data_IF_279998626149
#
_entry.id   IF_279998626149
#
_cell.length_a   1.000
_cell.length_b   1.000
_cell.length_c   1.000
_cell.angle_alpha   90.00
_cell.angle_beta   90.00
_cell.angle_gamma   90.00
#
_symmetry.space_group_name_H-M   'P 1'
#
loop_
_entity.id
_entity.type
_entity.pdbx_description
1 polymer ?
#
# COMPACT_ATOMS: atom_id res chain seq x y z
N UNK A 1 32.68 -13.21 -12.61
CA UNK A 1 31.49 -12.40 -12.27
C UNK A 1 31.16 -12.34 -11.40
N UNK A 2 31.06 -11.05 -10.77
CA UNK A 2 30.29 -10.75 -9.64
C UNK A 2 29.81 -9.48 -9.60
N UNK A 3 28.71 -8.90 -10.22
CA UNK A 3 27.93 -7.78 -10.13
C UNK A 3 26.73 -8.24 -9.14
N UNK A 4 27.42 -8.17 -8.17
CA UNK A 4 25.89 -7.92 -7.38
C UNK A 4 25.72 -6.38 -7.36
N UNK A 5 24.59 -5.64 -7.62
CA UNK A 5 23.79 -4.77 -7.78
C UNK A 5 23.35 -4.59 -6.77
N UNK A 6 24.28 -4.07 -5.63
CA UNK A 6 24.00 -3.76 -4.05
C UNK A 6 22.98 -2.45 -4.65
N UNK A 7 21.90 -2.58 -4.47
CA UNK A 7 20.79 -1.16 -3.96
C UNK A 7 21.14 -0.30 -3.22
N UNK A 8 22.36 0.85 -3.90
CA UNK A 8 22.64 1.63 -2.87
C UNK A 8 21.35 2.27 -2.51
N UNK A 9 20.85 2.62 -1.93
CA UNK A 9 19.68 3.02 -1.49
C UNK A 9 19.27 4.52 -1.78
N UNK A 10 18.59 5.57 -2.34
CA UNK A 10 18.57 6.29 -2.72
C UNK A 10 19.13 7.69 -1.83
N UNK A 11 18.97 7.42 -0.87
CA UNK A 11 19.33 8.01 0.39
C UNK A 11 20.82 8.42 0.77
N UNK A 12 21.63 7.81 0.05
CA UNK A 12 23.15 7.81 0.39
C UNK A 12 23.83 8.91 -0.38
N UNK A 13 22.68 9.15 -2.00
CA UNK A 13 23.34 9.96 -2.46
C UNK A 13 23.14 11.36 -2.30
N UNK A 14 21.73 11.44 -1.82
CA UNK A 14 21.30 13.26 -0.93
C UNK A 14 21.99 13.72 -0.62
N UNK A 15 22.65 13.51 0.04
CA UNK A 15 24.38 14.65 0.52
C UNK A 15 25.02 15.27 -0.17
N UNK A 16 25.31 14.47 -1.29
CA UNK A 16 26.36 14.66 -2.13
C UNK A 16 25.67 15.61 -3.57
N UNK A 17 24.17 15.65 -3.64
CA UNK A 17 23.56 16.50 -4.61
C UNK A 17 23.11 17.76 -3.94
N UNK A 18 23.34 17.47 -2.84
CA UNK A 18 23.05 18.80 -2.12
C UNK A 18 24.41 20.06 -2.13
N UNK A 19 25.48 19.26 -2.18
CA UNK A 19 26.96 20.30 -2.01
C UNK A 19 27.17 20.58 -3.53
N UNK A 20 26.80 19.98 -4.51
CA UNK A 20 27.61 19.96 -5.82
C UNK A 20 26.90 21.44 -6.10
N UNK A 21 25.89 21.93 -6.31
CA UNK A 21 25.30 23.14 -7.01
C UNK A 21 26.29 24.15 -6.06
N UNK A 22 26.59 24.36 -4.85
CA UNK A 22 27.29 24.79 -3.95
C UNK A 22 28.83 25.12 -4.74
N UNK A 23 29.17 23.69 -4.70
CA UNK A 23 30.76 23.68 -5.23
C UNK A 23 30.55 24.22 -6.39
N UNK A 24 29.79 24.02 -7.55
CA UNK A 24 29.74 24.23 -8.89
C UNK A 24 29.88 26.34 -8.84
N UNK A 25 28.99 26.74 -8.19
CA UNK A 25 28.95 27.99 -7.94
C UNK A 25 30.34 29.13 -7.03
N UNK A 26 30.72 28.19 -6.12
CA UNK A 26 32.03 28.31 -5.94
C UNK A 26 33.42 28.58 -6.84
N UNK A 27 32.98 27.93 -8.23
CA UNK A 27 34.32 26.99 -8.82
C UNK A 27 33.67 28.71 -10.28
N UNK A 28 32.58 28.83 -10.18
CA UNK A 28 32.32 29.79 -11.40
C UNK A 28 32.84 31.07 -10.90
N UNK A 29 33.15 31.40 -9.57
CA UNK A 29 33.17 32.75 -9.42
C UNK A 29 34.94 33.16 -9.55
N UNK A 30 35.60 31.88 -10.00
CA UNK A 30 37.13 31.88 -10.14
C UNK A 30 37.14 32.28 -11.37
N UNK A 31 36.51 31.78 -12.63
CA UNK A 31 35.97 32.33 -14.19
C UNK A 31 36.00 34.08 -14.07
N UNK A 32 36.15 34.67 -13.13
CA UNK A 32 35.82 35.91 -13.61
C UNK A 32 35.10 37.05 -14.33
N UNK A 33 34.73 37.83 -14.57
CA UNK A 33 33.61 39.00 -15.07
C UNK A 33 32.72 37.57 -16.04
N UNK A 34 32.84 36.61 -16.69
CA UNK A 34 31.80 35.65 -17.44
C UNK A 34 31.64 34.78 -16.32
N UNK A 35 32.26 34.51 -15.44
CA UNK A 35 31.94 33.46 -14.29
C UNK A 35 30.68 34.33 -13.12
N UNK A 36 30.41 35.33 -13.14
CA UNK A 36 29.37 36.03 -12.67
C UNK A 36 28.13 35.57 -13.26
N UNK A 37 28.60 36.18 -14.55
CA UNK A 37 26.84 35.81 -15.54
C UNK A 37 26.33 34.74 -15.65
N UNK A 38 27.38 33.92 -15.53
CA UNK A 38 27.27 31.93 -15.80
C UNK A 38 26.71 31.33 -14.33
N UNK A 39 26.71 32.12 -13.21
CA UNK A 39 26.39 31.57 -11.84
C UNK A 39 25.38 32.43 -11.52
N UNK A 40 24.69 33.38 -12.03
CA UNK A 40 23.37 33.72 -12.33
C UNK A 40 22.44 32.87 -12.80
N UNK A 41 22.97 32.88 -13.93
CA UNK A 41 21.68 31.89 -15.63
C UNK A 41 21.99 30.65 -14.29
N UNK A 42 23.07 29.79 -13.76
CA UNK A 42 22.85 28.64 -13.01
C UNK A 42 21.80 28.87 -11.69
N UNK A 43 22.29 29.25 -11.22
CA UNK A 43 21.58 29.91 -10.01
C UNK A 43 20.40 30.13 -10.27
N UNK A 44 19.72 31.02 -10.93
CA UNK A 44 18.35 31.04 -11.16
C UNK A 44 17.41 29.61 -11.98
N UNK A 45 18.85 28.47 -12.73
CA UNK A 45 18.31 27.75 -13.34
C UNK A 45 17.94 26.92 -12.41
N UNK A 46 19.05 26.81 -11.29
CA UNK A 46 18.84 25.54 -9.97
C UNK A 46 17.44 26.03 -9.28
N UNK A 47 17.12 27.17 -9.13
CA UNK A 47 15.92 28.08 -7.85
C UNK A 47 14.31 27.46 -8.78
N UNK A 48 14.80 27.51 -10.32
CA UNK A 48 13.30 27.28 -10.81
C UNK A 48 13.06 25.81 -11.09
N UNK A 49 14.00 25.09 -11.22
CA UNK A 49 14.27 23.38 -11.36
C UNK A 49 13.46 23.03 -9.79
N UNK A 50 14.03 23.71 -8.92
CA UNK A 50 13.53 23.73 -7.19
C UNK A 50 12.27 23.88 -6.86
N UNK A 51 11.97 24.87 -7.60
CA UNK A 51 10.48 25.07 -7.72
C UNK A 51 9.39 24.33 -8.36
N UNK A 52 9.89 23.92 -9.62
CA UNK A 52 9.56 22.65 -10.11
C UNK A 52 9.08 21.31 -9.26
N UNK A 53 10.37 20.81 -8.84
CA UNK A 53 10.26 19.66 -8.29
C UNK A 53 9.17 19.45 -7.41
N UNK A 54 8.69 20.29 -6.78
CA UNK A 54 7.49 19.91 -5.99
C UNK A 54 6.07 20.04 -6.21
N UNK A 55 5.59 20.86 -7.21
CA UNK A 55 4.50 20.54 -8.03
C UNK A 55 4.14 19.19 -8.36
N UNK A 56 5.51 19.34 -9.15
CA UNK A 56 5.65 17.64 -10.25
C UNK A 56 6.07 16.77 -9.24
N UNK A 57 6.61 16.66 -8.49
CA UNK A 57 6.24 15.72 -7.21
C UNK A 57 4.85 15.17 -6.80
N UNK A 58 4.41 15.97 -6.24
CA UNK A 58 3.02 16.18 -5.84
C UNK A 58 2.05 15.93 -7.20
N UNK A 59 1.66 16.43 -8.35
CA UNK A 59 1.17 16.03 -9.12
C UNK A 59 1.25 14.01 -9.86
N UNK A 60 2.98 13.73 -9.59
CA UNK A 60 3.25 11.95 -9.99
C UNK A 60 2.86 11.41 -8.45
N UNK A 61 2.63 11.90 -7.27
CA UNK A 61 2.09 11.34 -6.41
C UNK A 61 0.39 11.50 -6.37
N UNK A 62 -0.56 12.57 -6.99
CA UNK A 62 -1.56 12.50 -6.69
C UNK A 62 -2.52 11.73 -7.82
N UNK A 63 -1.90 11.86 -9.36
CA UNK A 63 -2.54 11.57 -10.49
C UNK A 63 -2.05 10.09 -10.79
N UNK A 64 -0.68 10.27 -10.80
CA UNK A 64 0.14 8.79 -11.17
C UNK A 64 0.74 7.90 -10.35
N UNK A 65 0.92 6.34 -10.96
CA UNK A 65 1.31 5.05 -9.92
C UNK A 65 0.50 4.42 -10.39
N UNK A 66 0.87 3.07 -10.99
CA UNK A 66 -0.06 1.99 -11.23
C UNK A 66 0.77 1.13 -9.43
N UNK A 67 -0.42 0.35 -9.44
CA UNK A 67 -0.08 -0.48 -8.68
C UNK A 67 -0.70 -0.08 -7.14
N UNK A 68 0.55 -0.54 -5.78
CA UNK A 68 0.40 -0.31 -4.55
C UNK A 68 0.20 1.43 -4.45
N UNK A 69 0.54 2.15 -5.30
CA UNK A 69 0.66 3.51 -4.75
C UNK A 69 -1.32 4.28 -4.66
N UNK A 70 -1.59 3.61 -5.55
CA UNK A 70 -3.24 4.10 -5.44
C UNK A 70 -4.18 3.48 -4.74
N UNK A 71 -3.25 2.91 -4.09
CA UNK A 71 -4.51 2.15 -2.58
C UNK A 71 -3.88 3.03 -1.35
N UNK A 72 -3.07 4.58 -1.10
CA UNK A 72 -3.58 5.89 -0.72
C UNK A 72 -4.96 6.36 -0.91
N UNK A 73 -5.15 6.32 -2.25
CA UNK A 73 -6.14 7.09 -2.74
C UNK A 73 -7.79 6.53 -2.25
N UNK A 74 -8.09 5.47 -2.17
CA UNK A 74 -9.11 4.97 -1.66
C UNK A 74 -9.98 5.34 -0.63
N UNK A 75 -11.33 5.63 -0.79
CA UNK A 75 -12.12 5.55 0.50
C UNK A 75 -12.51 4.54 0.98
N UNK A 76 -11.51 4.66 2.26
CA UNK A 76 -11.55 3.65 3.41
C UNK A 76 -12.73 3.67 4.33
N UNK A 77 -13.74 4.96 4.18
CA UNK A 77 -14.64 5.00 4.93
C UNK A 77 -15.64 4.40 4.13
N UNK A 78 -16.05 4.75 2.87
CA UNK A 78 -17.09 3.71 1.98
C UNK A 78 -16.62 2.44 1.90
N UNK A 79 -15.57 2.06 2.18
CA UNK A 79 -14.85 0.05 2.14
C UNK A 79 -15.29 -0.37 3.15
N UNK A 80 -14.70 0.13 4.30
CA UNK A 80 -15.29 -0.16 6.13
C UNK A 80 -16.57 -0.28 5.87
N UNK A 81 -17.39 0.52 5.06
CA UNK A 81 -18.74 0.14 5.64
C UNK A 81 -19.18 -0.94 4.32
N UNK A 82 -18.44 -0.86 3.52
CA UNK A 82 -18.67 -2.19 2.35
C UNK A 82 -18.61 -3.56 3.31
N UNK A 83 -16.82 -3.92 3.91
CA UNK A 83 -17.02 -4.79 4.72
C UNK A 83 -17.93 -4.96 5.88
N UNK A 84 -19.08 -3.99 6.69
CA UNK A 84 -19.91 -4.71 7.53
C UNK A 84 -21.45 -4.67 7.17
N UNK A 85 -21.26 -4.80 5.88
CA UNK A 85 -22.51 -4.82 5.04
C UNK A 85 -22.85 -6.15 5.78
N UNK A 86 -22.04 -6.99 5.74
CA UNK A 86 -21.79 -8.86 6.50
C UNK A 86 -22.57 -9.08 7.90
N UNK A 87 -22.29 -8.05 9.16
CA UNK A 87 -22.18 -7.66 10.09
C UNK A 87 -20.85 -7.14 10.80
N UNK A 88 -20.84 -6.79 12.26
CA UNK A 88 -19.73 -5.71 13.01
C UNK A 88 -18.34 -6.55 12.14
N UNK A 89 -16.85 -5.48 12.07
CA UNK A 89 -15.64 -5.77 12.13
C UNK A 89 -14.95 -4.83 12.79
N UNK A 90 -14.20 -6.17 13.65
CA UNK A 90 -13.43 -5.71 14.96
C UNK A 90 -11.77 -6.51 14.59
N UNK A 91 -11.55 -7.19 13.02
CA UNK A 91 -9.90 -7.05 12.93
C UNK A 91 -10.26 -6.76 11.23
N UNK A 92 -9.27 -6.02 11.08
CA UNK A 92 -9.10 -5.71 9.53
C UNK A 92 -7.78 -6.54 9.14
N UNK A 93 -7.26 -7.52 8.25
CA UNK A 93 -6.12 -8.31 7.80
C UNK A 93 -5.93 -7.93 6.68
N UNK A 94 -4.74 -7.26 6.22
CA UNK A 94 -4.52 -7.24 4.78
C UNK A 94 -3.14 -7.12 4.78
N UNK A 95 -2.99 -7.20 3.52
CA UNK A 95 -1.39 -7.26 3.10
C UNK A 95 -0.71 -6.33 2.04
N UNK A 96 -0.45 -5.61 2.90
CA UNK A 96 0.62 -3.91 2.55
C UNK A 96 -0.29 -3.21 3.42
N UNK A 97 0.42 -2.21 3.51
CA UNK A 97 0.58 -0.71 4.65
C UNK A 97 -0.90 0.08 4.24
N UNK A 98 -1.45 -0.30 2.97
CA UNK A 98 -2.80 0.12 3.07
C UNK A 98 -3.75 0.07 3.98
N UNK A 99 -4.33 -0.99 4.68
CA UNK A 99 -5.07 -1.24 5.45
C UNK A 99 -4.95 -0.44 6.95
N UNK A 100 -3.69 0.48 7.29
CA UNK A 100 -3.24 1.27 8.15
C UNK A 100 -4.23 2.31 8.13
N UNK A 101 -4.90 3.33 7.20
CA UNK A 101 -5.97 4.25 6.74
C UNK A 101 -7.27 4.12 7.36
N UNK A 102 -7.54 3.10 7.27
CA UNK A 102 -8.67 2.76 8.61
C UNK A 102 -8.57 2.85 9.63
N UNK A 103 -7.32 3.29 9.85
CA UNK A 103 -7.70 4.20 11.28
C UNK A 103 -7.72 5.44 11.41
N UNK A 104 -7.63 6.17 10.26
CA UNK A 104 -8.24 7.42 10.13
C UNK A 104 -9.44 7.52 10.28
N UNK A 105 -10.48 6.18 10.28
CA UNK A 105 -11.97 6.36 9.73
C UNK A 105 -12.36 5.72 11.17
N UNK A 106 -11.83 4.52 11.52
CA UNK A 106 -12.37 4.16 13.30
C UNK A 106 -10.72 3.21 13.51
N UNK A 107 -10.17 4.26 14.58
CA UNK A 107 -9.14 4.42 15.47
C UNK A 107 -9.46 3.01 16.80
N UNK A 108 -10.60 2.31 16.92
CA UNK A 108 -10.35 1.07 17.49
C UNK A 108 -10.50 -0.22 16.59
N UNK A 109 -10.37 -0.23 15.20
CA UNK A 109 -9.98 -1.18 14.86
C UNK A 109 -8.28 -2.02 14.98
N UNK A 110 -8.38 -3.53 15.23
CA UNK A 110 -6.89 -3.69 15.16
C UNK A 110 -7.03 -4.21 14.14
N UNK A 111 -6.03 -3.22 13.27
CA UNK A 111 -5.03 -3.56 11.72
C UNK A 111 -4.43 -4.48 12.00
N UNK A 112 -3.90 -5.45 11.38
CA UNK A 112 -3.10 -6.73 11.26
C UNK A 112 -2.30 -7.11 9.68
N UNK A 113 -1.28 -6.93 9.53
CA UNK A 113 -0.43 -6.66 8.11
C UNK A 113 1.04 -8.25 8.47
N UNK A 114 1.08 -8.64 7.24
CA UNK A 114 2.16 -9.78 7.14
C UNK A 114 3.28 -8.96 8.13
N UNK A 115 3.45 -7.70 8.24
CA UNK A 115 5.17 -7.17 8.99
C UNK A 115 4.86 -7.58 10.38
N UNK A 116 3.56 -7.13 11.15
CA UNK A 116 3.27 -7.61 12.69
C UNK A 116 3.83 -8.93 13.37
N UNK A 117 4.75 -9.15 13.87
CA UNK A 117 5.18 -10.54 14.31
C UNK A 117 4.16 -11.14 14.95
N UNK A 118 3.49 -12.27 14.47
CA UNK A 118 2.64 -13.06 15.00
C UNK A 118 1.09 -12.87 15.15
N UNK A 119 1.25 -12.05 13.75
CA UNK A 119 -0.17 -11.05 13.49
C UNK A 119 -1.72 -12.06 13.97
N UNK A 120 -1.45 -13.33 13.31
CA UNK A 120 -2.49 -14.49 13.02
C UNK A 120 -2.96 -14.69 14.71
N UNK A 121 -1.85 -14.66 16.06
CA UNK A 121 -2.04 -14.68 17.40
C UNK A 121 -2.91 -13.10 17.86
N UNK A 122 -3.05 -12.79 16.96
CA UNK A 122 -3.51 -11.03 17.24
C UNK A 122 -4.69 -10.86 17.05
N UNK A 123 -5.50 -11.70 16.31
CA UNK A 123 -6.78 -11.44 15.76
C UNK A 123 -7.66 -11.82 16.58
N UNK A 124 -8.32 -10.05 16.61
CA UNK A 124 -9.60 -10.00 17.57
C UNK A 124 -10.73 -10.34 16.33
N UNK A 125 -11.98 -11.33 17.05
CA UNK A 125 -13.15 -11.42 16.23
C UNK A 125 -14.29 -10.41 16.78
N UNK A 126 -14.92 -10.27 15.85
CA UNK A 126 -15.12 -10.43 14.13
C UNK A 126 -13.93 -10.18 13.35
N UNK A 127 -13.36 -10.81 12.51
CA UNK A 127 -12.30 -10.73 11.44
C UNK A 127 -12.13 -10.92 10.63
N UNK A 128 -11.69 -10.06 9.70
CA UNK A 128 -12.14 -9.80 7.75
C UNK A 128 -10.47 -10.08 7.12
N UNK A 129 -10.59 -10.77 6.31
CA UNK A 129 -9.13 -10.76 5.49
C UNK A 129 -9.27 -10.14 4.44
N UNK A 130 -8.67 -9.01 3.98
CA UNK A 130 -8.48 -8.21 2.65
C UNK A 130 -7.53 -8.35 1.51
N UNK A 131 -7.59 -8.25 0.51
CA UNK A 131 -6.53 -8.10 -0.72
C UNK A 131 -7.21 -7.40 -1.92
N UNK A 132 -6.09 -7.32 -2.73
CA UNK A 132 -6.49 -6.28 -3.68
C UNK A 132 -5.77 -7.41 -5.06
N UNK A 133 -6.42 -6.73 -6.19
CA UNK A 133 -6.08 -6.86 -7.67
C UNK A 133 -6.34 -8.54 -8.13
N UNK A 134 -6.48 -9.64 -7.13
CA UNK A 134 -6.57 -11.04 -7.17
C UNK A 134 -7.67 -11.32 -6.91
N UNK A 135 -8.46 -12.52 -7.43
CA UNK A 135 -9.32 -13.08 -6.97
C UNK A 135 -8.91 -14.23 -5.67
N UNK A 136 -7.73 -14.62 -5.63
CA UNK A 136 -7.52 -15.41 -4.36
C UNK A 136 -6.31 -14.77 -3.28
N UNK A 137 -6.42 -15.36 -2.19
CA UNK A 137 -6.65 -14.60 -1.38
C UNK A 137 -4.50 -15.44 -1.47
N UNK A 138 -3.35 -13.97 -1.62
CA UNK A 138 -2.33 -14.79 -1.48
C UNK A 138 -1.52 -15.62 -0.33
N UNK A 139 -0.77 -16.61 -0.82
CA UNK A 139 -0.84 -17.85 0.10
C UNK A 139 0.11 -17.69 1.74
N UNK A 140 0.50 -16.10 1.63
CA UNK A 140 1.45 -15.76 3.19
C UNK A 140 0.30 -15.11 3.75
N UNK A 141 -0.79 -14.86 3.11
CA UNK A 141 -2.32 -14.34 4.44
C UNK A 141 -3.17 -15.70 4.84
N UNK A 142 -2.79 -16.54 3.68
CA UNK A 142 -3.74 -17.71 4.51
C UNK A 142 -2.85 -18.71 5.33
N UNK A 143 -1.56 -19.07 5.15
CA UNK A 143 -1.20 -20.17 5.74
C UNK A 143 -1.14 -20.06 7.16
N UNK A 144 -0.67 -18.05 7.53
CA UNK A 144 -0.40 -18.10 8.88
C UNK A 144 -1.44 -18.06 9.70
N UNK A 145 -2.68 -18.02 9.29
CA UNK A 145 -3.93 -17.55 10.01
C UNK A 145 -4.77 -19.59 9.85
N UNK A 146 -4.49 -20.35 9.07
CA UNK A 146 -4.66 -21.72 8.87
C UNK A 146 -4.01 -22.44 9.86
N UNK A 147 -2.80 -22.12 10.41
CA UNK A 147 -1.74 -22.76 10.96
C UNK A 147 -2.17 -22.27 12.96
N UNK A 148 -3.19 -21.57 12.67
CA UNK A 148 -3.89 -20.92 14.25
C UNK A 148 -5.20 -21.13 14.49
N UNK A 149 -5.60 -22.19 13.56
CA UNK A 149 -6.99 -22.63 13.09
C UNK A 149 -8.03 -22.01 12.60
N UNK A 150 -7.61 -20.54 11.85
CA UNK A 150 -8.45 -19.86 11.49
C UNK A 150 -9.24 -20.36 9.96
N UNK A 151 -9.98 -20.77 9.54
CA UNK A 151 -11.32 -20.71 8.54
C UNK A 151 -11.71 -19.46 7.45
N UNK A 152 -12.00 -19.96 6.27
CA UNK A 152 -12.87 -18.71 5.67
C UNK A 152 -14.22 -18.85 5.94
N UNK A 153 -15.25 -18.39 5.87
CA UNK A 153 -16.69 -18.64 5.95
C UNK A 153 -17.62 -18.73 4.97
N UNK A 154 -16.92 -19.72 3.69
CA UNK A 154 -17.86 -20.44 2.47
C UNK A 154 -17.42 -18.86 1.42
N UNK A 155 -17.76 -17.55 1.79
CA UNK A 155 -17.57 -16.38 0.65
C UNK A 155 -16.53 -15.43 0.46
N UNK A 156 -16.02 -15.52 -0.52
CA UNK A 156 -15.06 -14.78 -0.93
C UNK A 156 -16.49 -13.54 -1.52
N UNK A 157 -16.36 -12.29 -1.20
CA UNK A 157 -17.12 -10.92 -1.30
C UNK A 157 -16.27 -9.93 -1.83
N UNK A 158 -16.77 -8.77 -2.54
CA UNK A 158 -15.42 -7.77 -3.31
C UNK A 158 -16.53 -6.02 -2.91
N UNK A 159 -15.75 -5.34 -2.75
CA UNK A 159 -16.22 -3.73 -3.08
C UNK A 159 -15.35 -3.38 -4.05
N UNK A 160 -16.22 -2.61 -4.90
CA UNK A 160 -15.74 -1.58 -5.84
C UNK A 160 -15.38 -0.19 -5.23
N UNK A 161 -14.03 0.07 -4.76
CA UNK A 161 -14.02 1.47 -3.89
C UNK A 161 -13.96 2.51 -4.91
N UNK A 162 -14.56 3.85 -4.61
CA UNK A 162 -13.78 4.80 -5.28
C UNK A 162 -12.32 5.03 -4.83
N UNK A 163 -11.88 6.37 -5.77
CA UNK A 163 -10.53 6.29 -5.69
C UNK A 163 -10.19 7.68 -5.38
N UNK A 164 -9.92 8.60 -4.88
CA UNK A 164 -9.66 9.98 -5.29
C UNK A 164 -9.14 10.12 -6.55
N UNK A 165 -9.69 11.24 -7.24
CA UNK A 165 -8.98 11.94 -8.32
C UNK A 165 -9.69 11.05 -9.31
N UNK A 166 -10.59 9.81 -9.36
CA UNK A 166 -11.34 9.15 -10.07
C UNK A 166 -11.02 7.35 -10.32
N UNK A 167 -11.61 6.81 -10.89
CA UNK A 167 -11.71 5.76 -11.08
C UNK A 167 -11.82 4.54 -9.50
N UNK A 168 -12.18 3.33 -10.08
CA UNK A 168 -12.42 2.43 -8.45
C UNK A 168 -11.22 1.40 -8.64
N UNK A 169 -11.47 0.92 -7.22
CA UNK A 169 -10.68 -0.37 -7.00
C UNK A 169 -11.02 -1.55 -6.75
N UNK A 170 -10.85 -2.58 -6.80
CA UNK A 170 -11.75 -3.77 -6.35
C UNK A 170 -10.71 -4.27 -5.21
N UNK A 171 -11.61 -4.49 -3.72
CA UNK A 171 -11.14 -5.14 -2.61
C UNK A 171 -11.92 -6.06 -2.56
N UNK A 172 -10.91 -7.41 -2.63
CA UNK A 172 -11.80 -8.75 -2.04
C UNK A 172 -11.57 -9.03 -0.38
N UNK A 173 -12.56 -9.53 -0.20
CA UNK A 173 -12.82 -9.47 0.97
C UNK A 173 -13.18 -11.21 1.86
N UNK A 174 -12.98 -11.87 2.58
CA UNK A 174 -13.81 -12.74 3.44
C UNK A 174 -13.51 -12.84 4.73
N UNK A 175 -14.86 -13.10 5.55
CA UNK A 175 -15.06 -13.12 6.86
C UNK A 175 -14.04 -14.63 7.42
N UNK A 176 -13.36 -14.28 8.65
CA UNK A 176 -12.37 -15.38 9.26
C UNK A 176 -13.17 -16.36 10.32
N UNK A 177 -13.51 -17.29 10.25
CA UNK A 177 -13.88 -17.53 11.94
C UNK A 177 -12.78 -18.89 12.19
N UNK A 178 -13.36 -18.98 13.73
CA UNK A 178 -11.99 -20.30 14.01
C UNK A 178 -12.78 -21.69 13.75
N UNK A 179 -11.85 -22.36 14.01
CA UNK A 179 -12.03 -24.22 13.52
C UNK A 179 -12.87 -24.69 14.89
N UNK A 180 -14.21 -25.39 14.63
CA UNK A 180 -14.71 -25.53 15.71
C UNK A 180 -16.09 -24.46 16.08
N UNK A 181 -16.57 -23.88 15.43
CA UNK A 181 -17.49 -23.21 14.67
C UNK A 181 -18.55 -24.79 14.56
N UNK A 182 -19.77 -24.28 15.19
CA UNK A 182 -20.80 -25.34 14.24
C UNK A 182 -21.44 -25.10 12.80
N UNK A 183 -21.53 -24.00 12.62
CA UNK A 183 -22.44 -23.37 11.22
C UNK A 183 -21.04 -23.84 9.92
N UNK A 184 -20.25 -24.59 9.77
CA UNK A 184 -19.36 -24.69 8.48
C UNK A 184 -18.98 -26.49 8.61
N UNK A 185 -18.91 -26.30 6.97
CA UNK A 185 -18.82 -27.74 6.77
C UNK A 185 -17.07 -27.78 6.86
N UNK A 186 -16.92 -29.09 6.73
CA UNK A 186 -15.27 -29.62 7.13
C UNK A 186 -14.35 -29.17 6.07
N UNK A 187 -14.73 -28.81 5.04
CA UNK A 187 -13.95 -28.92 3.80
C UNK A 187 -13.19 -26.90 3.37
N UNK A 188 -12.17 -26.65 4.48
CA UNK A 188 -11.70 -25.22 3.54
C UNK A 188 -11.33 -25.58 2.15
N UNK A 189 -11.86 -25.35 1.11
CA UNK A 189 -11.89 -25.35 -0.34
C UNK A 189 -10.46 -24.49 -0.70
N UNK A 190 -9.51 -24.89 -1.56
CA UNK A 190 -8.78 -24.32 -2.29
C UNK A 190 -9.37 -23.04 -2.84
N UNK A 191 -9.19 -21.52 -2.98
CA UNK A 191 -9.58 -20.70 -3.55
C UNK A 191 -9.84 -21.28 -5.22
N UNK A 192 -9.20 -21.75 -5.91
CA UNK A 192 -9.36 -22.46 -7.05
C UNK A 192 -10.56 -23.08 -7.61
N UNK A 193 -11.27 -23.28 -6.53
CA UNK A 193 -12.90 -24.62 -6.24
C UNK A 193 -13.76 -23.63 -6.13
N UNK A 194 -13.45 -22.22 -5.57
CA UNK A 194 -14.39 -21.27 -4.76
C UNK A 194 -14.80 -20.16 -6.23
N UNK A 195 -14.27 -20.83 -7.01
CA UNK A 195 -14.66 -19.89 -8.98
C UNK A 195 -15.26 -20.27 -9.77
N UNK A 196 -15.67 -22.10 -9.60
CA UNK A 196 -16.08 -22.84 -10.59
C UNK A 196 -17.40 -22.95 -10.34
N UNK A 197 -18.45 -22.23 -9.55
CA UNK A 197 -19.63 -22.27 -9.52
C UNK A 197 -20.37 -21.00 -10.07
N UNK A 198 -20.88 -21.06 -10.66
CA UNK A 198 -22.46 -20.32 -11.73
C UNK A 198 -22.81 -19.44 -10.98
N UNK A 199 -23.07 -18.35 -10.35
CA UNK A 199 -23.87 -17.36 -9.95
C UNK A 199 -25.68 -18.15 -10.30
N UNK A 200 -26.08 -18.60 -9.37
CA UNK A 200 -27.81 -18.80 -9.36
C UNK A 200 -28.28 -17.81 -9.08
#
# INVERSE_FOLDING_TARGET
MISGTTKVPDRWLTPFLFLLPAWIAIRAERLGPVGGKVQVHFLASAILVAMLVMPVTWYKQAIGGSGKSRSARMDHAFLLKGLEKEGPVRTIIGYSSWIGNFRLVDPSLVLLNEEVPDFSRRVEEPAVATWLNQPCPPPHIWYPLRDVGYRFADRVSYVDVPESFGGTRRVFYVRLVKEGDPSIPPNGRLCSEWWLQPRR
#
